data_IF_203227276548
#
_entry.id   IF_203227276548
#
_cell.length_a   1.000
_cell.length_b   1.000
_cell.length_c   1.000
_cell.angle_alpha   90.00
_cell.angle_beta   90.00
_cell.angle_gamma   90.00
#
_symmetry.space_group_name_H-M   'P 1'
#
loop_
_entity.id
_entity.type
_entity.pdbx_description
1 polymer ?
#
# COMPACT_ATOMS: atom_id res chain seq x y z
N UNK A 1 5.88 41.64 -30.35
CA UNK A 1 5.93 40.00 -30.58
C UNK A 1 4.73 39.79 -29.71
N UNK A 2 3.63 39.56 -30.40
CA UNK A 2 2.12 39.26 -29.88
C UNK A 2 2.88 37.50 -29.34
N UNK A 3 2.47 37.39 -27.45
CA UNK A 3 2.27 36.39 -27.00
C UNK A 3 0.99 35.84 -26.92
N UNK A 4 0.03 35.43 -28.18
CA UNK A 4 -1.85 35.02 -27.66
C UNK A 4 -1.51 34.31 -26.86
N UNK A 5 -1.99 34.26 -25.51
CA UNK A 5 -2.00 33.51 -24.49
C UNK A 5 -3.28 32.78 -24.81
N UNK A 6 -3.11 31.41 -25.61
CA UNK A 6 -4.24 30.45 -26.39
C UNK A 6 -4.38 29.75 -24.87
N UNK A 7 -6.07 29.54 -24.58
CA UNK A 7 -6.18 28.60 -23.49
C UNK A 7 -6.22 27.19 -24.23
N UNK A 8 -5.39 26.50 -24.46
CA UNK A 8 -5.40 25.65 -25.01
C UNK A 8 -5.90 24.50 -24.16
N UNK A 9 -6.76 23.66 -24.89
CA UNK A 9 -7.07 22.55 -24.25
C UNK A 9 -6.34 21.59 -24.60
N UNK A 10 -5.67 21.07 -22.98
CA UNK A 10 -4.46 20.15 -22.49
C UNK A 10 -5.26 18.87 -22.09
N UNK A 11 -5.19 17.70 -22.87
CA UNK A 11 -5.52 16.43 -22.73
C UNK A 11 -4.05 15.61 -22.23
N UNK A 12 -4.03 15.04 -21.04
CA UNK A 12 -2.86 14.89 -20.42
C UNK A 12 -3.45 12.96 -19.85
N UNK A 13 -2.93 12.13 -20.24
CA UNK A 13 -2.69 10.61 -19.57
C UNK A 13 -1.51 10.09 -19.57
N UNK A 14 -1.83 9.35 -18.40
CA UNK A 14 -0.86 8.12 -18.07
C UNK A 14 -0.92 6.97 -18.00
N UNK A 15 -0.13 6.10 -17.93
CA UNK A 15 -0.14 4.90 -17.89
C UNK A 15 1.01 3.96 -17.12
N UNK A 16 0.74 3.05 -15.97
CA UNK A 16 2.20 2.81 -15.43
C UNK A 16 1.72 1.07 -14.86
N UNK A 17 2.63 0.74 -15.67
CA UNK A 17 2.24 -1.02 -15.18
C UNK A 17 3.95 -1.61 -14.09
N UNK A 18 3.79 -2.18 -13.43
CA UNK A 18 5.05 -2.51 -13.36
C UNK A 18 4.46 -4.50 -12.48
N UNK A 19 5.55 -5.04 -12.82
CA UNK A 19 5.43 -6.39 -12.49
C UNK A 19 6.93 -6.93 -11.75
N UNK A 20 6.72 -8.07 -10.72
CA UNK A 20 8.06 -8.40 -9.87
C UNK A 20 8.09 -10.12 -9.84
N UNK A 21 8.94 -10.23 -9.37
CA UNK A 21 9.25 -11.79 -9.12
C UNK A 21 10.36 -11.82 -8.28
N UNK A 22 10.76 -12.68 -7.23
CA UNK A 22 11.44 -12.46 -6.54
C UNK A 22 11.34 -13.91 -5.53
N UNK A 23 12.67 -14.81 -6.19
CA UNK A 23 12.63 -16.21 -5.95
C UNK A 23 13.87 -16.04 -4.57
N UNK A 24 13.69 -16.88 -3.75
CA UNK A 24 14.97 -16.64 -2.72
C UNK A 24 15.36 -17.84 -1.65
N UNK A 25 16.05 -17.24 -1.08
CA UNK A 25 16.49 -17.87 0.49
C UNK A 25 16.28 -16.49 1.46
N UNK A 26 15.82 -16.97 2.80
CA UNK A 26 15.66 -15.26 3.49
C UNK A 26 14.55 -14.66 2.73
N UNK A 27 13.59 -15.09 2.49
CA UNK A 27 12.26 -14.38 1.90
C UNK A 27 11.71 -13.93 2.86
N UNK A 28 11.06 -12.04 2.73
CA UNK A 28 10.50 -11.70 4.39
C UNK A 28 9.57 -12.82 4.96
N UNK A 29 9.27 -12.54 5.75
CA UNK A 29 7.38 -13.62 6.11
C UNK A 29 6.44 -12.14 6.06
N UNK A 30 6.55 -11.35 5.22
CA UNK A 30 5.43 -10.29 5.11
C UNK A 30 5.81 -9.48 3.82
N UNK A 31 4.40 -9.37 3.21
CA UNK A 31 4.02 -8.86 1.95
C UNK A 31 4.84 -7.41 1.80
N UNK A 32 5.74 -7.34 0.91
CA UNK A 32 6.23 -6.14 0.54
C UNK A 32 5.19 -4.63 0.92
N UNK A 33 5.19 -3.43 0.73
CA UNK A 33 4.70 -2.74 1.51
C UNK A 33 4.15 -2.36 -0.14
N UNK A 34 2.89 -2.04 -0.08
CA UNK A 34 2.09 -1.37 -1.13
C UNK A 34 2.43 -0.29 -1.62
N UNK A 35 2.49 0.22 -3.21
CA UNK A 35 2.49 1.57 -3.56
C UNK A 35 2.34 2.64 -2.76
N UNK A 36 3.18 3.72 -2.65
CA UNK A 36 3.38 4.78 -1.44
C UNK A 36 2.07 5.51 -1.36
N UNK A 37 1.08 5.90 -2.94
CA UNK A 37 -0.60 6.18 -2.79
C UNK A 37 -1.15 5.02 -2.24
N UNK A 38 -1.17 3.91 -2.06
CA UNK A 38 -2.12 3.11 -1.98
C UNK A 38 -1.85 3.30 0.10
N UNK A 39 -0.44 3.10 0.99
CA UNK A 39 -0.02 3.21 2.00
C UNK A 39 -0.46 4.46 2.82
N UNK A 40 -0.01 5.87 1.96
CA UNK A 40 -0.50 6.62 2.59
C UNK A 40 -2.29 6.97 2.71
N UNK A 41 -3.12 6.33 2.05
CA UNK A 41 -4.48 6.25 1.78
C UNK A 41 -5.17 5.49 3.28
N UNK A 42 -4.12 4.16 3.21
CA UNK A 42 -4.42 3.14 4.44
C UNK A 42 -3.88 4.02 5.83
N UNK A 43 -3.17 4.59 5.62
CA UNK A 43 -2.22 5.44 7.06
C UNK A 43 -0.90 4.14 7.46
N UNK A 44 -0.77 3.35 6.55
CA UNK A 44 0.51 2.31 6.37
C UNK A 44 1.90 3.38 6.26
N UNK A 45 2.85 3.21 6.83
CA UNK A 45 3.85 3.59 6.75
C UNK A 45 4.57 3.04 5.26
N UNK A 46 4.59 3.93 4.45
CA UNK A 46 5.07 3.98 3.08
C UNK A 46 6.88 4.12 3.82
N UNK A 47 7.47 2.67 3.17
CA UNK A 47 8.58 2.82 3.23
C UNK A 47 8.53 3.99 2.09
N UNK A 48 9.66 5.24 2.34
CA UNK A 48 9.91 6.40 1.45
C UNK A 48 10.42 5.90 -0.01
N UNK A 49 9.92 6.37 -0.83
CA UNK A 49 9.23 5.67 -2.11
C UNK A 49 11.04 4.96 -2.94
N UNK A 50 11.43 3.45 -2.56
CA UNK A 50 12.63 2.85 -2.72
C UNK A 50 12.62 3.18 -4.55
N UNK A 51 13.28 4.39 -4.55
CA UNK A 51 13.96 4.11 -6.25
C UNK A 51 14.44 2.73 -6.24
N UNK A 52 14.19 1.89 -7.03
CA UNK A 52 14.42 0.35 -7.90
C UNK A 52 16.10 1.25 -8.31
N UNK A 53 16.94 1.84 -7.92
CA UNK A 53 18.38 1.96 -7.99
C UNK A 53 18.67 1.18 -7.40
N UNK A 54 19.72 -0.07 -8.38
CA UNK A 54 20.23 -0.87 -8.19
C UNK A 54 21.88 -0.40 -7.24
N UNK A 55 21.59 0.62 -6.60
CA UNK A 55 23.22 0.81 -5.69
C UNK A 55 22.85 0.09 -4.29
N UNK A 56 24.30 -0.41 -4.33
CA UNK A 56 24.60 -0.98 -2.85
C UNK A 56 23.91 -0.74 -1.22
N UNK A 57 22.59 -0.14 -1.28
CA UNK A 57 22.09 -0.12 0.33
C UNK A 57 21.56 -1.58 0.84
N UNK A 58 22.47 -2.85 1.16
CA UNK A 58 22.13 -3.93 1.52
C UNK A 58 21.48 -4.07 2.89
N UNK A 59 21.78 -2.70 3.54
CA UNK A 59 22.14 -2.76 5.05
C UNK A 59 20.50 -2.24 5.92
N UNK A 60 19.92 -1.37 5.01
CA UNK A 60 18.61 -0.66 5.59
C UNK A 60 17.17 -0.92 5.41
N UNK A 61 17.02 -2.10 4.56
CA UNK A 61 15.77 -2.79 3.86
C UNK A 61 15.12 -4.51 4.17
N UNK A 62 15.92 -4.53 5.73
CA UNK A 62 15.51 -5.84 5.98
C UNK A 62 15.58 -5.78 7.33
N UNK A 63 14.39 -5.62 8.10
CA UNK A 63 14.55 -5.71 9.26
C UNK A 63 14.06 -7.63 9.93
N UNK A 64 14.14 -7.86 8.73
CA UNK A 64 13.46 -9.58 8.34
C UNK A 64 14.36 -10.56 8.39
N UNK A 65 15.32 -10.40 7.90
CA UNK A 65 16.69 -11.02 7.64
C UNK A 65 16.89 -12.64 8.87
N UNK A 66 15.45 -12.80 9.47
CA UNK A 66 15.53 -13.24 10.56
C UNK A 66 15.23 -14.76 10.50
N UNK A 67 14.55 -14.69 9.86
CA UNK A 67 13.44 -15.61 9.45
C UNK A 67 13.76 -16.26 7.68
N UNK A 68 14.78 -17.09 7.59
CA UNK A 68 15.55 -17.60 6.71
C UNK A 68 14.89 -18.84 5.89
N UNK A 69 13.20 -18.12 6.01
CA UNK A 69 12.82 -19.48 4.62
C UNK A 69 12.85 -19.01 3.47
N UNK A 70 12.76 -19.97 2.70
CA UNK A 70 13.14 -19.69 1.03
C UNK A 70 11.42 -20.09 0.58
N UNK A 71 11.58 -19.19 -0.74
CA UNK A 71 9.96 -18.81 -1.32
C UNK A 71 9.69 -18.02 -2.04
N UNK A 72 9.14 -17.65 -2.86
CA UNK A 72 8.59 -16.96 -3.71
C UNK A 72 7.50 -15.68 -3.84
N UNK A 73 7.82 -14.68 -4.14
CA UNK A 73 7.05 -13.22 -4.02
C UNK A 73 6.83 -12.36 -5.64
N UNK A 74 5.58 -12.57 -5.42
CA UNK A 74 5.36 -11.53 -6.81
C UNK A 74 4.18 -10.93 -6.76
N UNK A 75 4.44 -9.80 -7.80
CA UNK A 75 3.11 -8.70 -7.47
C UNK A 75 3.13 -8.38 -9.01
N UNK A 76 2.14 -7.51 -9.07
CA UNK A 76 1.59 -6.52 -10.34
C UNK A 76 0.80 -5.38 -10.00
N UNK A 77 1.45 -4.49 -10.11
CA UNK A 77 0.37 -2.95 -9.72
C UNK A 77 0.68 -2.13 -11.46
N UNK A 78 -0.71 -1.51 -11.36
CA UNK A 78 -1.41 -0.71 -12.48
C UNK A 78 -1.77 0.73 -12.59
N UNK A 79 -1.66 1.64 -12.21
CA UNK A 79 -1.87 2.98 -12.82
C UNK A 79 -2.09 3.75 -13.75
N UNK A 80 -3.11 4.15 -14.22
CA UNK A 80 -4.22 4.60 -15.32
C UNK A 80 -4.34 6.04 -14.65
N UNK A 81 -3.78 7.49 -15.07
CA UNK A 81 -4.26 8.91 -14.95
C UNK A 81 -4.48 9.58 -16.52
N UNK A 82 -6.00 10.16 -16.16
CA UNK A 82 -6.14 11.55 -17.37
C UNK A 82 -6.74 12.46 -16.83
N UNK A 83 -6.46 13.35 -17.12
CA UNK A 83 -6.15 14.91 -17.05
C UNK A 83 -6.74 15.54 -17.97
N UNK A 84 -7.68 16.51 -17.67
CA UNK A 84 -8.49 17.54 -18.97
C UNK A 84 -8.48 18.72 -18.17
N UNK A 85 -7.30 19.43 -19.10
CA UNK A 85 -6.99 20.87 -18.42
C UNK A 85 -7.62 21.74 -19.83
N UNK A 86 -8.53 22.49 -18.85
CA UNK A 86 -9.05 24.04 -19.94
C UNK A 86 -9.20 25.00 -18.24
N UNK A 87 -10.49 25.79 -18.84
CA UNK A 87 -10.87 26.80 -17.18
C UNK A 87 -11.24 26.20 -16.65
N UNK A 88 -11.45 25.21 -16.55
CA UNK A 88 -12.01 24.02 -15.80
C UNK A 88 -11.42 22.89 -16.19
N UNK A 89 -10.95 21.85 -14.98
CA UNK A 89 -9.93 20.64 -15.15
C UNK A 89 -10.57 19.47 -14.91
N UNK A 90 -10.35 18.29 -15.01
CA UNK A 90 -11.41 16.84 -14.86
C UNK A 90 -10.05 16.20 -14.74
N UNK A 91 -9.43 15.66 -13.38
CA UNK A 91 -8.28 14.44 -13.74
C UNK A 91 -9.15 13.08 -12.76
N UNK A 92 -8.85 12.11 -13.28
CA UNK A 92 -9.05 10.97 -12.46
C UNK A 92 -7.80 10.02 -12.76
N UNK A 93 -7.17 9.17 -11.62
CA UNK A 93 -6.46 8.43 -11.19
C UNK A 93 -7.05 6.92 -10.72
N UNK A 94 -7.09 6.07 -11.38
CA UNK A 94 -7.04 4.43 -11.03
C UNK A 94 -5.80 3.98 -10.57
N UNK A 95 -5.78 3.19 -9.57
CA UNK A 95 -4.45 2.32 -9.50
C UNK A 95 -5.06 0.84 -8.91
N UNK A 96 -4.76 -0.02 -9.21
CA UNK A 96 -4.69 -1.56 -8.83
C UNK A 96 -3.27 -2.77 -8.96
N UNK A 97 -3.48 -3.64 -7.97
CA UNK A 97 -2.62 -3.92 -7.44
C UNK A 97 -2.73 -5.38 -6.81
N UNK A 98 -1.81 -6.75 -7.09
CA UNK A 98 -2.08 -7.35 -6.10
C UNK A 98 -0.30 -8.12 -6.18
N UNK A 99 -0.35 -8.54 -5.00
CA UNK A 99 0.93 -9.35 -4.49
C UNK A 99 0.73 -10.54 -3.74
N UNK A 100 1.50 -11.64 -4.37
CA UNK A 100 1.40 -12.71 -3.52
C UNK A 100 2.55 -13.08 -3.19
N UNK A 101 2.50 -14.15 -1.95
CA UNK A 101 3.59 -14.65 -1.52
C UNK A 101 3.54 -15.75 -0.95
N UNK A 102 4.79 -16.63 -1.21
CA UNK A 102 4.71 -18.11 -0.59
C UNK A 102 5.88 -18.87 0.09
N UNK A 103 5.97 -18.83 0.94
CA UNK A 103 7.18 -19.06 1.96
C UNK A 103 6.90 -20.37 2.73
N UNK A 104 8.04 -20.60 2.49
CA UNK A 104 8.85 -22.09 3.61
C UNK A 104 9.21 -22.10 5.25
N UNK A 105 8.61 -22.20 5.98
CA UNK A 105 8.29 -21.52 7.10
C UNK A 105 8.82 -23.25 7.71
N UNK A 106 9.40 -24.61 7.41
CA UNK A 106 9.40 -25.35 7.85
C UNK A 106 10.71 -25.30 9.19
N UNK A 107 10.50 -26.05 10.36
CA UNK A 107 10.75 -25.46 11.46
C UNK A 107 10.45 -24.42 12.52
N UNK A 108 9.98 -23.76 11.49
CA UNK A 108 9.73 -22.38 12.38
C UNK A 108 7.88 -22.04 13.32
N UNK A 109 8.10 -21.52 14.39
CA UNK A 109 7.02 -20.77 14.55
C UNK A 109 6.37 -19.47 14.41
N UNK A 110 5.06 -19.55 14.27
CA UNK A 110 4.45 -18.04 14.71
C UNK A 110 4.03 -17.66 15.60
N UNK A 111 3.17 -16.78 15.76
CA UNK A 111 2.93 -16.00 16.78
C UNK A 111 1.06 -15.59 16.05
N UNK A 112 0.13 -16.07 17.37
CA UNK A 112 -1.04 -16.06 16.88
C UNK A 112 -1.49 -15.04 18.39
N UNK A 113 -3.20 -14.09 17.94
CA UNK A 113 -3.67 -13.96 19.25
C UNK A 113 -3.69 -15.17 20.07
N UNK A 114 -3.92 -16.12 19.67
CA UNK A 114 -4.44 -17.65 20.28
C UNK A 114 -3.29 -18.59 21.05
N UNK A 115 -2.04 -17.78 20.61
CA UNK A 115 -0.82 -18.77 21.39
C UNK A 115 0.27 -18.58 19.93
N UNK A 116 0.49 -19.46 20.12
CA UNK A 116 2.00 -20.33 18.83
C UNK A 116 1.75 -21.37 18.52
N UNK A 117 1.70 -20.91 17.01
CA UNK A 117 1.76 -22.11 16.45
C UNK A 117 2.92 -22.63 15.28
N UNK A 118 2.94 -24.14 15.80
CA UNK A 118 4.00 -24.92 15.36
C UNK A 118 4.13 -25.34 13.93
N UNK A 119 4.92 -25.03 12.81
CA UNK A 119 4.93 -25.68 11.93
C UNK A 119 3.78 -25.03 10.62
N UNK A 120 3.19 -23.50 10.77
CA UNK A 120 2.22 -22.95 10.42
C UNK A 120 2.15 -23.37 8.68
N UNK A 121 0.99 -23.32 7.72
CA UNK A 121 1.05 -24.08 6.82
C UNK A 121 1.05 -25.10 6.30
N UNK A 122 0.97 -25.79 5.33
CA UNK A 122 1.14 -27.42 4.90
C UNK A 122 2.21 -28.02 4.46
N UNK A 123 2.87 -28.46 5.20
CA UNK A 123 4.45 -29.07 4.98
C UNK A 123 5.55 -27.67 4.93
N UNK A 124 5.11 -27.03 5.93
CA UNK A 124 5.75 -26.02 6.28
C UNK A 124 5.15 -24.63 5.08
N UNK A 125 5.32 -25.05 3.95
CA UNK A 125 4.25 -23.80 3.60
C UNK A 125 3.55 -23.09 3.68
N UNK A 126 3.52 -21.92 3.77
CA UNK A 126 2.54 -20.89 3.84
C UNK A 126 1.93 -19.70 3.24
N UNK A 127 1.33 -19.31 2.47
CA UNK A 127 1.08 -18.35 1.62
C UNK A 127 0.56 -16.92 2.14
N UNK A 128 0.70 -15.67 1.41
CA UNK A 128 -0.20 -14.53 1.83
C UNK A 128 -0.13 -13.95 0.81
N UNK A 129 -1.35 -13.64 0.46
CA UNK A 129 -1.65 -12.07 -0.33
C UNK A 129 -2.32 -10.75 -0.39
N UNK A 130 -2.55 -10.02 -1.29
CA UNK A 130 -2.87 -8.59 -0.64
C UNK A 130 -3.44 -8.45 -2.47
N UNK A 131 -4.45 -7.86 -2.45
CA UNK A 131 -4.84 -7.04 -3.26
C UNK A 131 -5.45 -5.91 -3.01
N UNK A 132 -5.07 -4.54 -4.26
CA UNK A 132 -6.38 -3.44 -3.76
C UNK A 132 -6.78 -2.58 -4.98
N UNK A 133 -7.45 -2.14 -5.00
CA UNK A 133 -7.86 -0.84 -5.76
C UNK A 133 -8.18 0.56 -5.48
N UNK A 134 -8.54 1.30 -5.96
CA UNK A 134 -8.87 2.61 -6.11
C UNK A 134 -9.01 3.26 -6.96
N UNK A 135 -9.54 4.77 -6.65
CA UNK A 135 -9.56 5.68 -7.57
C UNK A 135 -9.83 6.81 -6.44
N UNK A 136 -8.98 8.28 -7.24
CA UNK A 136 -8.70 9.50 -7.25
C UNK A 136 -9.40 10.48 -8.10
N UNK A 137 -10.45 11.04 -8.14
CA UNK A 137 -11.40 12.03 -8.80
C UNK A 137 -11.44 13.66 -8.74
N UNK A 138 -11.09 14.35 -9.21
CA UNK A 138 -10.96 15.94 -8.91
C UNK A 138 -11.82 16.39 -9.80
N UNK A 139 -12.50 17.83 -9.94
CA UNK A 139 -13.16 18.42 -10.85
C UNK A 139 -12.69 20.42 -9.71
N UNK A 140 -12.14 21.06 -10.38
CA UNK A 140 -11.88 22.26 -10.21
C UNK A 140 -12.10 23.29 -11.12
N UNK A 141 -11.33 24.35 -10.71
CA UNK A 141 -10.92 25.54 -12.01
C UNK A 141 -9.61 26.19 -11.75
N UNK A 142 -9.35 26.44 -12.66
CA UNK A 142 -7.59 26.70 -12.59
C UNK A 142 -7.39 27.69 -13.56
N UNK A 143 -7.07 29.18 -12.75
CA UNK A 143 -6.88 30.04 -14.20
C UNK A 143 -6.21 31.51 -13.63
N UNK A 144 -5.75 32.32 -14.32
CA UNK A 144 -5.13 33.60 -13.87
C UNK A 144 -6.50 34.70 -13.83
N UNK A 145 -6.95 35.02 -12.29
CA UNK A 145 -7.60 36.24 -12.65
C UNK A 145 -7.05 37.31 -11.80
N UNK A 146 -6.62 38.66 -12.83
CA UNK A 146 -6.65 39.80 -12.02
C UNK A 146 -4.84 39.59 -11.57
N UNK A 147 -4.26 38.83 -12.39
CA UNK A 147 -3.01 38.19 -12.60
C UNK A 147 -2.57 37.51 -11.46
N UNK A 148 -3.54 36.90 -10.44
CA UNK A 148 -3.54 35.63 -9.59
C UNK A 148 -3.48 34.88 -10.10
N UNK A 149 -3.03 33.20 -10.11
CA UNK A 149 -3.50 32.23 -10.33
C UNK A 149 -4.58 31.79 -9.13
N UNK A 150 -5.75 31.21 -9.54
CA UNK A 150 -6.45 30.42 -8.74
C UNK A 150 -6.22 29.08 -9.28
N UNK A 151 -6.68 28.24 -8.22
CA UNK A 151 -6.91 26.28 -8.06
C UNK A 151 -7.73 26.04 -6.90
N UNK A 152 -8.80 26.20 -7.42
CA UNK A 152 -9.73 25.80 -6.76
C UNK A 152 -10.50 24.39 -7.46
N UNK A 153 -10.00 23.28 -6.49
CA UNK A 153 -10.83 21.75 -6.18
C UNK A 153 -12.17 22.23 -5.57
N UNK A 154 -13.40 21.73 -6.64
CA UNK A 154 -14.41 21.99 -6.67
C UNK A 154 -14.87 20.70 -5.75
N UNK A 155 -14.52 19.80 -6.44
CA UNK A 155 -14.72 17.78 -6.03
C UNK A 155 -13.84 17.31 -6.20
N UNK A 156 -13.85 16.53 -4.72
CA UNK A 156 -12.53 15.64 -4.43
C UNK A 156 -13.29 14.44 -4.05
N UNK A 157 -12.69 13.28 -5.00
CA UNK A 157 -13.29 11.85 -4.87
C UNK A 157 -11.93 11.41 -4.15
N UNK A 158 -11.91 10.12 -3.26
CA UNK A 158 -11.30 9.44 -3.24
C UNK A 158 -11.57 8.06 -2.73
N UNK A 159 -11.51 7.12 -3.44
CA UNK A 159 -12.13 5.56 -2.72
C UNK A 159 -10.81 4.96 -3.09
N UNK A 160 -10.77 4.13 -2.05
CA UNK A 160 -9.62 2.62 -1.86
C UNK A 160 -10.53 1.31 -1.29
N UNK A 161 -9.89 0.40 -1.85
CA UNK A 161 -10.29 -0.97 -0.69
C UNK A 161 -9.13 -1.65 -0.97
N UNK A 162 -8.47 -2.50 0.24
CA UNK A 162 -7.69 -3.30 -0.20
C UNK A 162 -8.01 -5.01 0.92
N UNK A 163 -7.61 -5.95 0.50
CA UNK A 163 -8.13 -7.38 1.19
C UNK A 163 -6.54 -7.35 1.13
N UNK A 164 -6.06 -8.18 2.22
CA UNK A 164 -5.00 -8.89 2.66
C UNK A 164 -5.54 -10.49 3.56
N UNK A 165 -4.65 -11.83 2.60
CA UNK A 165 -5.14 -13.09 3.37
C UNK A 165 -4.01 -13.64 3.50
N UNK A 166 -3.73 -14.58 4.52
CA UNK A 166 -2.92 -16.07 4.45
C UNK A 166 -3.56 -17.23 5.14
N UNK A 167 -2.88 -17.88 5.00
CA UNK A 167 -3.28 -19.50 5.32
C UNK A 167 -2.55 -20.35 4.50
N UNK A 168 -2.55 -21.69 4.44
CA UNK A 168 -3.33 -22.14 5.31
C UNK A 168 -3.11 -22.04 7.06
N UNK A 169 -3.08 -22.46 8.00
CA UNK A 169 -3.01 -22.96 9.39
C UNK A 169 -1.88 -22.12 9.94
N UNK A 170 -1.94 -20.89 9.96
CA UNK A 170 -3.47 -20.34 10.66
C UNK A 170 -4.24 -19.67 9.54
N UNK A 171 -5.43 -19.56 9.21
CA UNK A 171 -5.97 -18.68 8.09
C UNK A 171 -6.52 -17.29 8.18
N UNK A 172 -5.98 -16.26 7.87
CA UNK A 172 -6.41 -14.92 8.28
C UNK A 172 -7.33 -14.10 6.75
N UNK A 173 -7.98 -13.34 7.52
CA UNK A 173 -8.38 -11.95 6.18
C UNK A 173 -8.80 -11.00 6.97
N UNK A 174 -7.91 -9.70 5.98
CA UNK A 174 -7.90 -8.35 6.70
C UNK A 174 -8.33 -7.58 5.41
N UNK A 175 -9.55 -7.03 5.81
CA UNK A 175 -10.01 -5.95 4.56
C UNK A 175 -10.08 -4.99 5.06
N UNK A 176 -9.94 -3.60 4.02
CA UNK A 176 -10.02 -2.30 4.45
C UNK A 176 -10.81 -1.96 3.31
N UNK A 177 -11.60 -0.47 3.59
CA UNK A 177 -12.34 0.33 2.67
C UNK A 177 -12.58 1.76 2.97
N UNK A 178 -11.96 2.61 1.92
CA UNK A 178 -11.75 4.18 2.84
C UNK A 178 -12.39 4.88 1.31
N UNK A 179 -13.44 5.60 1.67
CA UNK A 179 -14.12 6.48 0.95
C UNK A 179 -13.85 8.18 1.44
N UNK A 180 -13.44 9.49 0.55
CA UNK A 180 -13.07 10.54 1.45
C UNK A 180 -14.10 11.12 0.30
N UNK A 181 -14.53 12.26 1.04
CA UNK A 181 -14.99 13.60 -0.40
C UNK A 181 -14.89 14.72 -0.05
N UNK A 182 -14.76 15.62 -0.59
CA UNK A 182 -14.55 17.48 -0.49
C UNK A 182 -15.47 17.61 -1.76
N UNK A 183 -16.53 18.49 -1.19
CA UNK A 183 -17.24 18.89 -1.89
C UNK A 183 -17.81 20.02 -2.05
N UNK A 184 -17.81 21.27 -3.03
CA UNK A 184 -17.69 22.90 -2.99
C UNK A 184 -16.97 23.25 -2.53
N UNK A 185 -15.35 23.20 -3.10
CA UNK A 185 -14.36 23.63 -2.40
C UNK A 185 -13.86 23.63 -0.77
N UNK A 186 -14.57 22.55 -0.42
CA UNK A 186 -14.43 22.37 1.23
C UNK A 186 -15.60 22.62 2.03
N UNK A 187 -16.37 23.01 1.71
CA UNK A 187 -17.42 23.20 2.19
C UNK A 187 -18.64 22.41 2.78
N UNK A 188 -18.43 20.84 2.23
CA UNK A 188 -18.77 19.72 2.38
C UNK A 188 -17.67 18.75 2.51
N UNK A 189 -17.34 18.04 3.60
CA UNK A 189 -16.34 17.01 3.55
C UNK A 189 -16.76 15.92 4.83
N UNK A 190 -16.27 14.99 4.13
CA UNK A 190 -16.62 13.56 4.83
C UNK A 190 -15.70 12.57 4.55
N UNK A 191 -15.49 11.55 5.36
CA UNK A 191 -15.03 10.34 5.25
C UNK A 191 -15.68 8.78 5.54
N UNK A 192 -15.61 7.86 5.14
CA UNK A 192 -16.12 7.16 6.05
C UNK A 192 -14.59 5.40 5.83
N UNK A 193 -14.70 4.81 6.92
CA UNK A 193 -13.65 3.83 6.74
C UNK A 193 -14.12 2.36 7.37
N UNK A 194 -13.88 1.37 6.73
CA UNK A 194 -14.76 0.15 7.22
C UNK A 194 -13.30 -0.74 6.83
N UNK A 195 -13.49 -1.60 8.09
CA UNK A 195 -12.67 -2.54 8.55
C UNK A 195 -12.75 -3.94 8.72
N UNK A 196 -12.68 -4.89 8.23
CA UNK A 196 -13.05 -6.48 8.85
C UNK A 196 -11.68 -7.25 8.90
N UNK A 197 -12.00 -7.91 9.85
CA UNK A 197 -10.91 -8.96 10.40
C UNK A 197 -11.48 -10.50 10.73
N UNK A 198 -11.08 -11.38 10.18
CA UNK A 198 -11.09 -12.62 10.55
C UNK A 198 -9.89 -13.25 10.56
N UNK A 199 -9.88 -14.51 11.39
CA UNK A 199 -9.11 -15.07 11.79
C UNK A 199 -7.75 -14.91 12.37
N UNK A 200 -6.89 -15.38 12.70
CA UNK A 200 -5.76 -14.94 13.53
C UNK A 200 -4.51 -15.27 12.81
N UNK A 201 -4.05 -13.88 12.60
CA UNK A 201 -2.51 -13.22 11.97
C UNK A 201 -1.47 -14.19 12.17
N UNK A 202 -0.84 -14.99 11.12
CA UNK A 202 0.69 -15.41 11.75
C UNK A 202 1.75 -14.29 11.79
N UNK A 203 2.09 -14.36 12.40
CA UNK A 203 3.26 -13.25 12.57
C UNK A 203 4.92 -14.06 13.00
N UNK A 204 5.63 -14.01 12.03
CA UNK A 204 6.50 -15.02 12.04
C UNK A 204 7.51 -14.41 13.57
N UNK A 205 8.27 -15.30 14.63
CA UNK A 205 9.23 -14.76 15.56
C UNK A 205 10.26 -13.36 15.15
N UNK A 206 10.24 -12.52 15.22
CA UNK A 206 10.95 -11.18 15.23
C UNK A 206 11.95 -11.44 16.23
N UNK A 207 13.45 -12.46 15.62
CA UNK A 207 14.72 -12.33 16.10
C UNK A 207 15.30 -10.87 16.05
N UNK A 208 14.84 -10.41 17.11
CA UNK A 208 15.33 -8.47 17.18
C UNK A 208 17.13 -9.18 17.74
N UNK A 209 17.78 -8.93 17.96
CA UNK A 209 18.84 -8.66 18.27
C UNK A 209 19.23 -8.36 19.21
N UNK A 210 17.78 -7.36 19.67
CA UNK A 210 18.16 -7.05 20.59
C UNK A 210 17.02 -7.84 21.84
N UNK A 211 16.55 -8.73 22.21
CA UNK A 211 15.38 -9.18 23.50
C UNK A 211 16.06 -9.03 24.41
N UNK A 212 15.80 -7.83 25.06
CA UNK A 212 15.95 -7.47 26.36
C UNK A 212 14.70 -8.40 26.70
N UNK A 213 14.84 -9.08 27.47
CA UNK A 213 13.84 -9.76 28.75
C UNK A 213 12.90 -8.42 29.09
N UNK A 214 11.39 -8.24 28.98
CA UNK A 214 11.14 -7.10 29.50
C UNK A 214 10.77 -7.71 31.13
N UNK A 215 11.49 -7.12 31.95
CA UNK A 215 11.43 -7.38 33.63
C UNK A 215 10.33 -6.59 33.98
N UNK A 216 9.05 -6.72 33.79
CA UNK A 216 7.99 -6.73 34.46
C UNK A 216 8.28 -6.24 36.18
N UNK A 217 8.71 -5.04 35.70
CA UNK A 217 8.72 -4.77 37.03
C UNK A 217 7.46 -4.38 38.27
N UNK A 218 7.57 -5.45 38.95
CA UNK A 218 6.00 -5.39 39.86
C UNK A 218 6.68 -4.35 40.78
N UNK A 219 5.80 -3.53 40.63
CA UNK A 219 5.18 -2.33 41.86
C UNK A 219 3.91 -2.96 43.09
N UNK A 220 4.25 -3.09 44.29
CA UNK A 220 3.93 -3.45 45.68
C UNK A 220 2.77 -2.95 45.59
#
# INVERSE_FOLDING_TARGET
QNQKNGNHLGIDAGFSAMLYLMTGQNIPGELPPPPGAVATLFGMQSSEEGSFDGGDKEDERNPLQASGGHGLVMGAHVTASCEIRAIFYASLKIFTGMDIMLVNLDGQSCYTSNGVVQNPGVNGWYGSGRAYAGLEGAIGVKGKILGKEIDVKIIQLIAAMMLEAGGPDPMWLDGRAILQYNLLAGTIKGSARMMISIGDKCVPPQTSPFDFPIIAEYYP
#
